data_IF_321499194647
#
_entry.id   IF_321499194647
#
_cell.length_a   1.000
_cell.length_b   1.000
_cell.length_c   1.000
_cell.angle_alpha   90.00
_cell.angle_beta   90.00
_cell.angle_gamma   90.00
#
_symmetry.space_group_name_H-M   'P 1'
#
loop_
_entity.id
_entity.type
_entity.pdbx_description
1 polymer ?
#
# COMPACT_ATOMS: atom_id res chain seq x y z
N UNK A 1 31.12 -29.72 -13.53
CA UNK A 1 30.49 -29.05 -12.06
C UNK A 1 29.47 -28.42 -12.74
N UNK A 2 28.36 -28.16 -13.09
CA UNK A 2 27.77 -26.55 -13.17
C UNK A 2 27.63 -25.83 -11.68
N UNK A 3 27.52 -24.75 -11.59
CA UNK A 3 27.40 -23.89 -10.78
C UNK A 3 25.80 -23.93 -10.07
N UNK A 4 26.49 -24.21 -8.26
CA UNK A 4 25.26 -24.22 -7.74
C UNK A 4 25.21 -22.49 -7.07
N UNK A 5 23.58 -22.04 -7.38
CA UNK A 5 23.33 -20.69 -6.37
C UNK A 5 23.82 -19.42 -6.53
N UNK A 6 23.46 -18.75 -7.20
CA UNK A 6 23.04 -17.51 -7.83
C UNK A 6 21.65 -17.69 -7.29
N UNK A 7 21.46 -18.38 -5.89
CA UNK A 7 20.10 -17.98 -5.12
C UNK A 7 19.84 -15.69 -5.23
N UNK A 8 19.31 -15.33 -5.95
CA UNK A 8 19.24 -13.95 -5.74
C UNK A 8 18.42 -14.16 -4.92
N UNK A 9 18.42 -13.50 -3.90
CA UNK A 9 17.71 -12.94 -2.87
C UNK A 9 16.83 -11.90 -3.09
N UNK A 10 16.35 -12.41 -3.55
CA UNK A 10 14.98 -11.49 -3.73
C UNK A 10 14.86 -10.32 -2.76
N UNK A 11 15.33 -9.06 -3.15
CA UNK A 11 15.45 -7.66 -1.94
C UNK A 11 14.05 -7.90 -1.07
N UNK A 12 14.87 -7.80 0.50
CA UNK A 12 14.11 -7.16 1.19
C UNK A 12 13.76 -5.35 0.96
N UNK A 13 12.60 -5.00 1.21
CA UNK A 13 12.23 -3.80 1.62
C UNK A 13 13.11 -3.05 2.65
N UNK A 14 13.49 -2.41 2.39
CA UNK A 14 14.45 -1.59 3.39
C UNK A 14 13.11 -0.68 4.16
N UNK A 15 13.30 -0.94 5.07
CA UNK A 15 12.07 0.01 6.62
C UNK A 15 13.05 1.12 7.07
N UNK A 16 12.07 2.00 7.25
CA UNK A 16 12.61 3.41 7.47
C UNK A 16 12.37 3.17 9.02
N UNK A 17 13.47 2.92 10.00
CA UNK A 17 13.53 3.25 11.38
C UNK A 17 12.79 4.49 12.15
N UNK A 18 12.89 5.42 12.07
CA UNK A 18 12.14 6.81 12.04
C UNK A 18 10.51 6.38 12.03
N UNK A 19 10.14 6.14 11.27
CA UNK A 19 8.51 6.22 10.28
C UNK A 19 8.39 4.67 10.65
N UNK A 20 9.30 3.88 11.21
CA UNK A 20 8.20 2.38 12.12
C UNK A 20 7.86 2.67 13.23
N UNK A 21 8.91 3.54 13.79
CA UNK A 21 8.93 4.02 15.40
C UNK A 21 7.71 4.41 15.73
N UNK A 22 7.28 5.43 14.57
CA UNK A 22 6.37 6.40 14.47
C UNK A 22 4.93 5.71 14.65
N UNK A 23 5.01 4.91 13.48
CA UNK A 23 3.61 3.74 13.43
C UNK A 23 3.29 3.43 15.01
N UNK A 24 4.54 2.54 15.24
CA UNK A 24 4.49 2.05 16.67
C UNK A 24 4.04 2.43 17.93
N UNK A 25 4.70 3.66 17.87
CA UNK A 25 3.98 4.63 18.80
C UNK A 25 2.57 5.28 18.89
N UNK A 26 1.86 5.39 17.58
CA UNK A 26 1.12 6.14 17.31
C UNK A 26 -0.58 5.44 16.92
N UNK A 27 -0.13 4.14 16.56
CA UNK A 27 -1.23 2.86 16.38
C UNK A 27 -2.29 2.73 17.56
N UNK A 28 -3.24 2.70 17.37
CA UNK A 28 -4.05 2.30 18.36
C UNK A 28 -4.65 1.12 17.96
N UNK A 29 -5.39 0.25 19.38
CA UNK A 29 -5.76 -0.95 19.49
C UNK A 29 -7.44 -0.68 19.43
N UNK A 30 -8.18 -0.60 18.35
CA UNK A 30 -9.86 -0.66 18.19
C UNK A 30 -10.44 -1.21 19.71
N UNK A 31 -11.22 -0.31 20.33
CA UNK A 31 -12.09 -1.05 21.55
C UNK A 31 -12.42 -2.79 21.12
N UNK A 32 -13.04 -3.02 19.99
CA UNK A 32 -12.98 -3.78 19.78
C UNK A 32 -12.24 -4.84 19.04
N UNK A 33 -11.76 -5.47 19.31
CA UNK A 33 -10.46 -6.28 18.42
C UNK A 33 -10.92 -6.66 17.41
N UNK A 34 -10.65 -6.36 15.97
CA UNK A 34 -10.89 -6.56 14.70
C UNK A 34 -9.79 -7.49 13.80
N UNK A 35 -9.90 -8.44 13.87
CA UNK A 35 -9.19 -9.37 12.86
C UNK A 35 -9.81 -9.39 11.62
N UNK A 36 -8.47 -9.87 10.82
CA UNK A 36 -8.94 -10.13 9.64
C UNK A 36 -7.54 -11.20 8.76
N UNK A 37 -7.96 -11.85 8.09
CA UNK A 37 -7.19 -13.11 7.18
C UNK A 37 -6.70 -11.97 5.76
N UNK A 38 -5.44 -11.75 5.88
CA UNK A 38 -4.52 -11.42 4.56
C UNK A 38 -4.04 -11.83 3.69
N UNK A 39 -4.05 -11.63 2.43
CA UNK A 39 -3.26 -13.04 1.14
C UNK A 39 -2.04 -12.23 1.42
N UNK A 40 -1.31 -12.19 2.62
CA UNK A 40 0.32 -12.70 2.53
C UNK A 40 0.35 -13.38 3.13
N UNK A 41 1.95 -14.10 2.31
CA UNK A 41 2.24 -15.74 2.59
C UNK A 41 1.22 -16.38 1.96
N UNK A 42 0.76 -17.06 2.97
CA UNK A 42 0.22 -18.47 2.78
C UNK A 42 -0.54 -18.10 4.09
N UNK A 43 -0.68 -17.29 4.64
CA UNK A 43 -1.84 -16.94 5.86
C UNK A 43 -3.15 -16.77 5.32
N UNK A 44 -3.65 -16.84 4.09
CA UNK A 44 -5.06 -17.13 3.73
C UNK A 44 -4.63 -18.48 3.26
N UNK A 45 -4.32 -19.38 4.06
CA UNK A 45 -4.55 -20.81 3.64
C UNK A 45 -3.92 -21.76 5.07
N UNK A 46 -4.11 -21.14 6.03
CA UNK A 46 -3.65 -21.34 7.29
C UNK A 46 -4.50 -20.50 8.04
N UNK A 47 -5.21 -19.63 7.72
CA UNK A 47 -6.23 -18.83 8.40
C UNK A 47 -5.78 -17.73 9.46
N UNK A 48 -4.13 -17.77 9.46
CA UNK A 48 -3.81 -16.66 10.01
C UNK A 48 -4.12 -15.37 10.13
N UNK A 49 -4.53 -14.78 10.93
CA UNK A 49 -5.00 -13.53 11.30
C UNK A 49 -4.23 -12.61 11.91
N UNK A 50 -4.64 -11.72 11.57
CA UNK A 50 -3.91 -10.23 11.97
C UNK A 50 -4.52 -9.01 12.74
N UNK A 51 -4.54 -8.39 13.20
CA UNK A 51 -4.79 -7.37 13.98
C UNK A 51 -5.37 -6.18 13.48
N UNK A 52 -6.48 -5.90 13.70
CA UNK A 52 -6.38 -4.20 12.65
C UNK A 52 -6.23 -3.09 13.96
N UNK A 53 -5.64 -2.23 13.23
CA UNK A 53 -5.26 -1.41 14.10
C UNK A 53 -5.86 -0.10 13.65
N UNK A 54 -5.82 1.06 14.53
CA UNK A 54 -6.06 2.53 13.53
C UNK A 54 -4.82 3.55 14.25
N UNK A 55 -4.59 4.03 12.52
CA UNK A 55 -3.20 4.73 12.52
C UNK A 55 -3.56 6.05 12.13
N UNK A 56 -2.96 7.19 12.61
CA UNK A 56 -2.74 8.32 11.93
C UNK A 56 -2.87 8.89 10.78
N UNK A 57 -3.90 9.19 9.68
CA UNK A 57 -3.44 9.47 8.30
C UNK A 57 -2.66 10.28 8.24
N UNK A 58 -1.87 11.08 8.59
CA UNK A 58 -0.38 11.86 8.14
C UNK A 58 0.61 10.99 8.26
N UNK A 59 0.78 10.10 8.76
CA UNK A 59 1.81 9.13 9.11
C UNK A 59 2.10 8.21 8.17
N UNK A 60 0.64 8.18 7.25
CA UNK A 60 0.76 7.19 6.68
C UNK A 60 1.22 7.27 5.05
N UNK A 61 1.56 6.59 4.44
CA UNK A 61 2.60 6.88 3.18
C UNK A 61 2.61 6.32 1.69
N UNK A 62 1.95 6.98 0.43
CA UNK A 62 1.95 6.22 -0.32
C UNK A 62 3.72 5.67 -1.44
N UNK A 63 3.49 4.87 -1.90
CA UNK A 63 4.74 4.10 -2.71
C UNK A 63 4.49 4.41 -3.72
N UNK A 64 6.10 4.77 -4.45
CA UNK A 64 5.65 5.29 -5.62
C UNK A 64 5.97 4.06 -6.67
N UNK A 65 6.18 2.86 -6.30
CA UNK A 65 6.20 1.53 -6.68
C UNK A 65 4.36 0.93 -7.25
N UNK A 66 3.97 2.11 -6.89
CA UNK A 66 2.31 1.45 -7.00
C UNK A 66 2.38 1.60 -8.72
N UNK A 67 1.84 0.32 -8.75
CA UNK A 67 1.59 -0.11 -10.37
C UNK A 67 0.69 0.57 -10.70
N UNK A 68 -0.28 1.73 -10.24
CA UNK A 68 -1.66 2.07 -10.85
C UNK A 68 -1.18 3.66 -11.30
N UNK A 69 0.25 4.39 -10.43
CA UNK A 69 0.55 5.46 -10.81
C UNK A 69 2.39 5.32 -11.62
N UNK A 70 2.82 4.11 -11.36
CA UNK A 70 3.85 4.02 -12.25
C UNK A 70 4.52 4.81 -13.65
N UNK A 71 3.54 5.02 -14.53
CA UNK A 71 3.65 5.55 -15.77
C UNK A 71 4.02 7.25 -15.24
N UNK A 72 3.11 7.80 -14.28
CA UNK A 72 3.00 9.14 -13.75
C UNK A 72 4.53 9.43 -13.03
N UNK A 73 4.87 8.19 -11.95
CA UNK A 73 5.85 8.47 -11.37
C UNK A 73 7.53 8.61 -12.52
N UNK A 74 7.36 7.58 -13.55
CA UNK A 74 8.04 7.34 -14.59
C UNK A 74 8.88 8.61 -15.36
N UNK A 75 7.49 8.91 -15.86
CA UNK A 75 7.59 10.58 -16.34
C UNK A 75 8.28 11.95 -15.35
N UNK A 76 7.59 11.86 -14.50
CA UNK A 76 8.07 12.90 -13.46
C UNK A 76 9.29 12.58 -13.16
N UNK A 77 10.07 11.51 -12.79
CA UNK A 77 11.14 11.22 -12.73
C UNK A 77 12.54 11.44 -13.57
N UNK A 78 11.57 11.48 -14.69
CA UNK A 78 12.56 11.99 -16.10
C UNK A 78 12.60 13.37 -16.25
N UNK A 79 11.99 14.01 -16.04
CA UNK A 79 11.76 15.42 -16.01
C UNK A 79 12.44 16.48 -15.00
N UNK A 80 11.87 15.87 -13.61
CA UNK A 80 12.41 16.89 -12.65
C UNK A 80 13.05 15.34 -11.57
N UNK A 81 14.04 14.75 -11.96
CA UNK A 81 14.46 13.63 -11.18
C UNK A 81 14.10 13.05 -9.72
N UNK A 82 14.47 12.26 -9.33
CA UNK A 82 14.06 10.66 -8.43
C UNK A 82 13.37 11.36 -7.47
N UNK A 83 12.22 10.71 -7.42
CA UNK A 83 11.62 11.04 -6.37
C UNK A 83 11.76 10.17 -5.01
N UNK A 84 12.02 10.96 -3.67
CA UNK A 84 12.84 10.21 -2.61
C UNK A 84 11.54 9.62 -1.62
N UNK A 85 11.35 7.99 -1.64
CA UNK A 85 9.97 8.18 -0.78
C UNK A 85 9.66 8.67 1.00
N UNK A 86 11.15 8.74 1.23
CA UNK A 86 11.48 9.74 2.78
C UNK A 86 11.03 11.34 2.85
N UNK A 87 10.58 11.89 1.22
CA UNK A 87 10.49 13.42 1.42
C UNK A 87 9.34 13.55 1.58
N UNK A 88 8.57 14.74 1.87
CA UNK A 88 7.76 15.08 2.39
C UNK A 88 6.43 15.58 0.79
N UNK A 89 7.32 16.12 0.06
CA UNK A 89 7.07 16.85 -1.40
C UNK A 89 7.64 15.42 -2.57
N UNK A 90 7.85 14.29 -1.88
CA UNK A 90 7.31 12.93 -2.72
C UNK A 90 5.84 12.57 -2.41
N UNK A 91 5.30 12.89 -1.00
CA UNK A 91 3.98 12.36 -1.08
C UNK A 91 3.30 13.29 -1.62
N UNK A 92 3.55 14.86 -1.50
CA UNK A 92 2.61 15.41 -2.33
C UNK A 92 2.52 14.94 -3.64
N UNK A 93 3.35 14.97 -4.57
CA UNK A 93 3.03 14.43 -5.90
C UNK A 93 2.63 13.23 -6.30
N UNK A 94 3.17 12.33 -5.22
CA UNK A 94 2.31 10.89 -5.55
C UNK A 94 0.56 11.03 -4.76
N UNK A 95 0.13 12.09 -4.39
CA UNK A 95 -1.36 12.51 -3.74
C UNK A 95 -1.86 12.66 -4.74
N UNK A 96 -1.59 13.79 -5.59
CA UNK A 96 -1.59 14.58 -7.07
C UNK A 96 -2.29 13.26 -7.84
N UNK A 97 -0.82 12.55 -8.55
CA UNK A 97 -1.15 11.67 -8.90
C UNK A 97 -2.32 10.43 -8.95
N UNK A 98 -2.43 9.97 -7.82
CA UNK A 98 -3.85 9.31 -7.20
C UNK A 98 -4.74 9.79 -7.79
N UNK A 99 -5.24 11.23 -7.63
CA UNK A 99 -6.61 12.18 -7.11
C UNK A 99 -7.14 12.39 -8.25
N UNK A 100 -5.61 12.47 -9.88
CA UNK A 100 -6.11 12.60 -11.07
C UNK A 100 -6.51 11.42 -11.71
N UNK A 101 -6.46 10.39 -11.09
CA UNK A 101 -6.72 8.48 -12.04
C UNK A 101 -8.02 8.29 -11.74
N UNK A 102 -9.12 8.26 -11.09
CA UNK A 102 -10.25 8.59 -10.58
C UNK A 102 -11.26 9.38 -9.86
N UNK A 103 -11.64 10.37 -10.13
CA UNK A 103 -11.94 11.31 -9.42
C UNK A 103 -13.57 10.62 -8.73
N UNK A 104 -14.21 10.90 -10.03
CA UNK A 104 -15.83 9.67 -9.38
C UNK A 104 -15.64 8.85 -8.17
N UNK A 105 -14.70 8.17 -9.24
CA UNK A 105 -14.65 6.75 -8.07
C UNK A 105 -14.07 6.78 -6.71
N UNK A 106 -13.70 8.24 -6.24
CA UNK A 106 -12.80 8.67 -5.40
C UNK A 106 -14.18 9.52 -4.61
N UNK A 107 -15.17 10.17 -5.29
CA UNK A 107 -16.51 10.87 -4.54
C UNK A 107 -17.05 9.68 -4.82
N UNK A 108 -17.43 8.54 -4.88
CA UNK A 108 -18.10 7.89 -4.17
C UNK A 108 -17.45 7.08 -3.24
N UNK A 109 -16.43 6.80 -3.10
CA UNK A 109 -15.62 6.16 -2.07
C UNK A 109 -16.02 6.75 -0.73
N UNK A 110 -15.91 8.20 -1.17
CA UNK A 110 -16.19 9.38 0.32
C UNK A 110 -17.41 9.34 0.47
N UNK A 111 -18.21 9.23 -0.33
CA UNK A 111 -19.90 8.86 0.27
C UNK A 111 -19.76 8.14 0.87
N UNK A 112 -19.45 6.41 0.53
CA UNK A 112 -19.63 5.34 1.09
C UNK A 112 -18.48 5.54 2.31
N UNK A 113 -17.68 6.23 2.70
CA UNK A 113 -17.33 6.61 3.79
C UNK A 113 -17.99 7.53 5.07
N UNK A 114 -18.34 8.58 3.98
CA UNK A 114 -19.34 9.61 5.15
C UNK A 114 -20.51 8.55 5.60
N UNK A 115 -21.51 7.60 4.60
CA UNK A 115 -22.52 6.96 5.41
C UNK A 115 -22.53 5.84 6.19
N UNK A 116 -21.43 4.96 6.01
CA UNK A 116 -21.15 3.88 6.36
C UNK A 116 -19.61 3.55 7.25
N UNK A 117 -18.92 4.33 7.48
CA UNK A 117 -17.25 4.32 8.02
C UNK A 117 -15.93 3.52 6.67
N UNK A 118 -15.33 2.98 7.51
CA UNK A 118 -14.18 2.38 6.77
C UNK A 118 -14.97 0.97 6.90
N UNK A 119 -15.08 0.18 6.19
CA UNK A 119 -15.35 -1.20 6.07
C UNK A 119 -14.52 -2.31 6.12
N UNK A 120 -13.52 -2.27 4.81
CA UNK A 120 -12.01 -3.27 5.05
C UNK A 120 -10.75 -2.14 5.38
N UNK A 121 -9.99 -2.92 6.20
CA UNK A 121 -9.09 -2.30 6.70
C UNK A 121 -7.91 -1.90 5.25
N UNK A 122 -6.90 -1.56 5.41
CA UNK A 122 -5.94 -0.98 4.19
C UNK A 122 -4.58 -1.92 4.90
N UNK A 123 -3.77 -2.98 4.07
CA UNK A 123 -2.15 -3.11 4.23
C UNK A 123 -1.65 -1.77 4.19
N UNK A 124 -0.35 -1.88 5.31
CA UNK A 124 0.83 -1.06 5.22
C UNK A 124 1.92 -2.58 5.58
N UNK A 125 2.75 -1.29 5.22
CA UNK A 125 4.13 -2.02 6.17
C UNK A 125 4.81 -1.32 7.35
N UNK A 126 5.42 -2.13 8.28
CA UNK A 126 5.54 -1.35 9.29
C UNK A 126 5.91 -0.19 9.65
N UNK A 127 6.97 0.35 8.55
CA UNK A 127 6.97 1.61 8.50
C UNK A 127 5.95 2.42 7.57
N UNK A 128 4.87 2.32 7.45
CA UNK A 128 3.84 2.74 7.17
C UNK A 128 3.44 3.30 5.73
N UNK A 129 4.47 2.71 4.53
CA UNK A 129 3.50 2.51 3.47
C UNK A 129 2.50 1.44 3.36
N UNK A 130 1.56 2.38 2.35
CA UNK A 130 0.63 1.71 1.37
C UNK A 130 0.95 0.54 0.43
N UNK A 131 0.42 -0.69 1.05
CA UNK A 131 -0.03 -1.82 -0.18
C UNK A 131 -1.19 -1.66 -0.69
N UNK A 132 -2.06 -1.53 -0.12
CA UNK A 132 -3.88 -1.20 -1.23
C UNK A 132 -3.71 -0.20 -0.18
N UNK A 133 -5.28 0.43 -0.42
CA UNK A 133 -5.61 1.73 0.19
C UNK A 133 -5.52 2.66 -0.48
N UNK A 134 -4.75 2.83 -1.06
CA UNK A 134 -3.94 4.13 -1.64
C UNK A 134 -5.40 5.36 -2.10
N UNK A 135 -6.61 4.43 -2.74
CA UNK A 135 -7.66 5.84 -3.14
C UNK A 135 -8.25 5.99 -1.85
N UNK A 136 -8.55 4.91 -0.78
CA UNK A 136 -9.11 5.02 0.47
C UNK A 136 -8.15 6.09 1.37
N UNK A 137 -6.91 6.32 1.75
CA UNK A 137 -6.40 7.46 2.18
C UNK A 137 -6.51 8.52 1.26
N UNK A 138 -6.18 9.02 -0.09
CA UNK A 138 -6.63 10.17 -0.97
C UNK A 138 -8.38 10.40 -0.53
N UNK A 139 -9.39 9.50 -0.04
CA UNK A 139 -10.45 9.89 0.02
C UNK A 139 -10.32 10.58 1.49
N UNK A 140 -10.32 9.51 2.55
CA UNK A 140 -9.78 10.46 4.01
C UNK A 140 -9.13 11.26 4.28
N UNK A 141 -8.16 11.76 3.46
CA UNK A 141 -7.39 12.85 4.05
C UNK A 141 -8.45 13.99 3.17
N UNK A 142 -9.31 13.76 2.13
CA UNK A 142 -9.93 14.74 1.40
C UNK A 142 -11.53 15.16 2.32
N UNK A 143 -11.57 13.75 2.95
CA UNK A 143 -12.82 14.07 3.88
C UNK A 143 -12.46 15.02 5.52
N UNK A 144 -11.14 14.32 5.70
CA UNK A 144 -10.69 15.55 6.97
C UNK A 144 -10.33 16.82 6.94
N UNK A 145 -9.96 16.89 5.63
CA UNK A 145 -9.39 18.64 4.80
C UNK A 145 -10.45 19.08 4.92
N UNK A 146 -11.98 18.42 4.18
CA UNK A 146 -13.14 19.32 4.13
C UNK A 146 -14.06 19.70 5.63
N UNK A 147 -13.85 18.52 6.78
CA UNK A 147 -14.76 18.77 7.34
C UNK A 147 -14.18 19.06 8.73
N UNK A 148 -12.89 18.64 8.97
CA UNK A 148 -12.13 18.68 9.77
C UNK A 148 -13.05 17.79 11.47
N UNK A 149 -12.78 16.74 10.70
CA UNK A 149 -13.43 15.91 12.04
C UNK A 149 -12.70 14.82 12.54
N UNK A 150 -12.27 14.66 13.91
CA UNK A 150 -11.67 13.82 14.21
C UNK A 150 -11.78 12.30 13.80
N UNK A 151 -13.00 12.06 13.37
CA UNK A 151 -13.20 10.31 12.57
C UNK A 151 -12.10 10.03 11.53
N UNK A 152 -11.84 11.08 10.88
CA UNK A 152 -11.48 11.06 9.69
C UNK A 152 -9.47 11.05 9.89
N UNK A 153 -9.66 11.45 11.03
CA UNK A 153 -8.11 11.81 11.06
C UNK A 153 -7.04 10.75 11.27
N UNK A 154 -7.47 9.09 11.16
CA UNK A 154 -7.00 7.90 11.38
C UNK A 154 -7.77 6.84 10.47
N UNK A 155 -7.02 5.88 10.34
CA UNK A 155 -7.25 5.10 8.57
C UNK A 155 -6.95 3.52 9.60
N UNK A 156 -8.04 2.54 9.28
CA UNK A 156 -7.55 1.33 9.93
C UNK A 156 -6.84 0.57 8.96
N UNK A 157 -5.86 -0.13 9.65
CA UNK A 157 -4.86 -0.67 8.58
C UNK A 157 -4.32 -2.17 9.33
N UNK A 158 -3.53 -2.88 8.60
CA UNK A 158 -3.34 -4.09 8.92
C UNK A 158 -1.45 -3.98 8.87
N UNK A 159 -0.66 -3.97 9.57
CA UNK A 159 0.68 -3.94 9.86
C UNK A 159 1.47 -5.16 9.08
N UNK A 160 2.23 -5.57 8.31
CA UNK A 160 3.20 -6.46 8.16
C UNK A 160 3.93 -6.24 9.13
N UNK A 161 4.44 -7.67 9.04
CA UNK A 161 6.12 -7.53 10.23
C UNK A 161 7.10 -6.80 9.75
N UNK A 162 7.56 -6.47 10.66
CA UNK A 162 9.22 -5.65 10.59
C UNK A 162 10.52 -6.31 10.45
N UNK A 163 11.34 -5.94 10.53
CA UNK A 163 12.52 -6.71 11.14
C UNK A 163 12.77 -7.55 12.15
N UNK A 164 12.38 -6.84 13.34
CA UNK A 164 12.69 -7.92 14.56
C UNK A 164 10.94 -8.85 15.03
N UNK A 165 10.12 -8.87 13.75
CA UNK A 165 8.78 -9.73 14.11
C UNK A 165 9.44 -11.05 13.58
N UNK A 166 8.58 -12.26 14.39
CA UNK A 166 8.63 -13.51 13.60
C UNK A 166 8.21 -13.53 11.87
N UNK A 167 9.04 -13.75 11.18
CA UNK A 167 9.04 -14.14 9.53
C UNK A 167 9.74 -13.00 9.02
N UNK A 168 10.27 -12.24 9.65
CA UNK A 168 10.73 -10.71 9.41
C UNK A 168 9.94 -9.71 8.20
N UNK A 169 11.00 -8.83 7.76
CA UNK A 169 10.31 -8.12 6.86
C UNK A 169 9.37 -8.44 5.41
N UNK A 170 8.24 -8.27 4.81
CA UNK A 170 7.87 -8.20 3.17
C UNK A 170 9.36 -8.18 2.61
N UNK A 171 9.64 -9.04 1.53
CA UNK A 171 10.34 -8.65 0.06
C UNK A 171 9.56 -7.99 -0.80
N UNK A 172 10.37 -7.43 -1.24
CA UNK A 172 9.81 -6.76 -2.33
C UNK A 172 8.80 -7.06 -3.28
N UNK A 173 8.83 -8.47 -3.46
CA UNK A 173 8.07 -9.86 -3.87
C UNK A 173 6.50 -9.87 -3.41
N UNK A 174 6.82 -10.25 -2.43
CA UNK A 174 5.60 -10.55 -1.39
C UNK A 174 4.24 -9.26 -1.67
N UNK A 175 5.35 -7.96 -1.38
CA UNK A 175 4.67 -7.13 -1.60
C UNK A 175 3.35 -6.34 -2.58
N UNK A 176 4.48 -6.63 -4.05
CA UNK A 176 3.54 -6.76 -5.08
C UNK A 176 2.86 -8.01 -5.41
N UNK A 177 2.87 -9.25 -5.02
CA UNK A 177 1.98 -10.56 -4.70
C UNK A 177 0.73 -9.67 -3.93
N UNK A 178 1.02 -9.24 -2.60
CA UNK A 178 -0.48 -8.54 -1.86
C UNK A 178 -1.14 -7.61 -2.83
N UNK A 179 -0.69 -6.58 -3.21
CA UNK A 179 -0.79 -5.43 -4.13
C UNK A 179 -1.80 -6.60 -5.09
N UNK A 180 -0.99 -6.97 -6.42
CA UNK A 180 -1.67 -7.74 -7.49
C UNK A 180 -3.17 -8.95 -6.83
N UNK A 181 -2.94 -9.26 -5.59
CA UNK A 181 -4.45 -10.45 -5.39
C UNK A 181 -5.26 -9.82 -4.88
N UNK A 182 -5.07 -8.65 -4.25
CA UNK A 182 -6.24 -7.20 -3.46
C UNK A 182 -7.03 -6.63 -5.07
N UNK A 183 -5.92 -6.40 -6.43
CA UNK A 183 -6.42 -5.92 -7.19
C UNK A 183 -7.51 -6.90 -8.04
N UNK A 184 -6.94 -8.28 -8.15
CA UNK A 184 -7.64 -9.46 -8.55
C UNK A 184 -9.17 -9.74 -7.90
N UNK A 185 -9.18 -9.16 -6.80
CA UNK A 185 -9.86 -9.63 -5.76
C UNK A 185 -11.24 -8.37 -5.77
N UNK A 186 -10.74 -6.92 -6.85
CA UNK A 186 -11.25 -5.95 -7.09
C UNK A 186 -11.77 -6.06 -8.68
N UNK A 187 -11.32 -7.16 -8.82
CA UNK A 187 -11.42 -7.54 -10.79
C UNK A 187 -12.71 -7.22 -11.29
N UNK A 188 -13.70 -7.07 -10.61
CA UNK A 188 -15.56 -6.47 -11.66
C UNK A 188 -15.10 -4.70 -11.86
N UNK A 189 -14.07 -4.49 -11.28
CA UNK A 189 -14.03 -2.88 -12.05
C UNK A 189 -12.41 -2.12 -12.45
N UNK A 190 -11.67 -3.19 -12.75
CA UNK A 190 -10.05 -2.52 -12.86
C UNK A 190 -10.23 -0.91 -13.16
N UNK A 191 -9.40 -0.79 -12.62
CA UNK A 191 -9.03 0.71 -12.80
C UNK A 191 -7.18 1.42 -13.12
N UNK A 192 -6.71 0.44 -13.75
CA UNK A 192 -5.31 0.64 -14.48
C UNK A 192 -5.63 0.93 -16.03
N UNK A 193 -5.10 1.78 -16.24
CA UNK A 193 -4.95 2.03 -17.64
C UNK A 193 -3.94 0.91 -18.70
N UNK A 194 -4.20 0.66 -19.27
CA UNK A 194 -3.63 -0.33 -20.09
C UNK A 194 -2.26 -0.15 -20.25
N UNK A 195 -1.72 1.18 -20.32
CA UNK A 195 -0.29 1.58 -19.98
C UNK A 195 0.17 0.97 -18.84
N UNK A 196 -0.04 1.28 -18.10
CA UNK A 196 0.42 1.39 -16.74
C UNK A 196 0.02 -0.42 -16.08
N UNK A 197 -0.90 -0.90 -16.68
CA UNK A 197 -0.82 -2.47 -16.67
C UNK A 197 0.44 -3.29 -17.71
N UNK A 198 0.61 -2.45 -18.81
CA UNK A 198 1.87 -2.61 -19.66
C UNK A 198 3.16 -2.88 -18.69
N UNK A 199 3.57 -1.32 -18.16
CA UNK A 199 4.63 -1.58 -17.47
C UNK A 199 4.52 -2.34 -16.22
N UNK A 200 3.90 -2.13 -15.55
CA UNK A 200 3.67 -3.43 -14.53
C UNK A 200 4.08 -4.88 -14.89
N UNK A 201 3.21 -5.62 -15.83
CA UNK A 201 3.72 -6.44 -16.48
C UNK A 201 5.35 -6.80 -16.61
N UNK A 202 5.84 -5.54 -17.85
CA UNK A 202 7.14 -5.66 -17.62
C UNK A 202 8.18 -5.58 -16.64
N UNK A 203 7.90 -4.76 -15.60
CA UNK A 203 8.76 -4.85 -14.25
C UNK A 203 8.68 -6.17 -13.67
N UNK A 204 7.28 -6.87 -13.68
CA UNK A 204 7.29 -7.99 -13.32
C UNK A 204 8.22 -9.19 -13.88
N UNK A 205 8.10 -9.04 -15.16
CA UNK A 205 9.33 -9.60 -15.83
C UNK A 205 10.60 -9.71 -15.83
N UNK A 206 10.67 -7.82 -15.75
CA UNK A 206 12.37 -8.00 -15.61
C UNK A 206 12.90 -8.48 -14.26
N UNK A 207 11.79 -8.29 -12.87
CA UNK A 207 12.17 -8.88 -11.67
C UNK A 207 12.06 -10.34 -11.54
N UNK A 208 11.67 -10.77 -12.83
CA UNK A 208 11.57 -12.75 -11.87
C UNK A 208 10.38 -13.12 -11.68
N UNK A 209 9.44 -12.35 -11.53
CA UNK A 209 8.48 -12.52 -11.09
C UNK A 209 7.81 -13.60 -12.22
N UNK A 210 6.78 -14.87 -12.30
CA UNK A 210 5.99 -15.16 -13.20
C UNK A 210 4.81 -14.83 -13.35
N UNK A 211 4.35 -14.52 -14.26
CA UNK A 211 2.58 -13.88 -14.38
C UNK A 211 1.58 -14.80 -14.59
N UNK A 212 2.00 -16.08 -13.76
CA UNK A 212 0.58 -17.14 -13.42
C UNK A 212 0.44 -17.26 -12.50
N UNK A 213 0.48 -16.59 -11.19
CA UNK A 213 0.06 -17.03 -9.53
C UNK A 213 -1.40 -15.90 -9.50
#
# INVERSE_FOLDING_TARGET
VPDSDLMTSIPLRKIIPDFADEIKRRKLEDTTPSKVVIPFRNEHRTDKERDVVSVPIEILRFRKENGRIISNVLNYEQEHGILKENSDATQVELRKFLSEKDPEKTKELMNSIRSSGQRDPAVITCDGFLINGNRRKVAIDALHEDTGEDEYSRMKVVILPGKDDPGGPPTKKEIEQIENRYQLQSDGKSEYTRLDQAISIRHKRDSGMSLKE
#
